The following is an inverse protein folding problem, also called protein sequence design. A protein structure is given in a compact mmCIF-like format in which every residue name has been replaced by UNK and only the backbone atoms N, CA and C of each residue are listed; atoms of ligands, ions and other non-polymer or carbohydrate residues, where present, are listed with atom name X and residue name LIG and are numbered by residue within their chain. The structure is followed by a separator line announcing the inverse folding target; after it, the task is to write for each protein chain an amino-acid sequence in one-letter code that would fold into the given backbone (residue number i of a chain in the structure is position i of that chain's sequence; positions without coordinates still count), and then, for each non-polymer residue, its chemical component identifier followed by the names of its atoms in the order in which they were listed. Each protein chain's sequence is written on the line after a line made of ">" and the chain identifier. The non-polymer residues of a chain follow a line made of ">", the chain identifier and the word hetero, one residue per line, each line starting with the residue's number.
data_IF_828966009789
#
_entry.id   IF_828966009789
#
_cell.length_a   1.000
_cell.length_b   1.000
_cell.length_c   1.000
_cell.angle_alpha   90.00
_cell.angle_beta   90.00
_cell.angle_gamma   90.00
#
_symmetry.space_group_name_H-M   'P 1'
#
loop_
_entity.id
_entity.type
_entity.pdbx_description
1 polymer ?
#
# COMPACT_ATOMS: atom_id res chain seq x y z
N UNK A 1 -15.57 -16.13 -24.06
CA UNK A 1 -15.83 -17.06 -22.35
C UNK A 1 -14.35 -16.30 -21.84
N UNK A 2 -14.34 -16.01 -20.44
CA UNK A 2 -12.66 -15.90 -19.73
C UNK A 2 -12.21 -17.24 -19.23
N UNK A 3 -11.05 -16.87 -18.96
CA UNK A 3 -10.55 -18.48 -18.79
C UNK A 3 -10.88 -18.50 -16.88
N UNK A 4 -11.43 -17.41 -16.53
CA UNK A 4 -12.12 -17.56 -14.87
C UNK A 4 -13.04 -18.48 -15.20
N UNK A 5 -14.30 -18.04 -16.35
CA UNK A 5 -15.36 -18.70 -16.55
C UNK A 5 -15.17 -20.17 -16.52
N UNK A 6 -13.97 -20.48 -17.96
CA UNK A 6 -14.14 -22.23 -18.08
C UNK A 6 -13.64 -22.93 -17.33
N UNK A 7 -12.94 -22.44 -16.11
CA UNK A 7 -12.84 -22.72 -14.48
C UNK A 7 -13.63 -22.89 -13.49
N UNK A 8 -15.05 -22.22 -14.11
CA UNK A 8 -16.15 -22.15 -13.11
C UNK A 8 -15.84 -21.42 -11.78
N UNK A 9 -14.92 -20.44 -12.06
CA UNK A 9 -14.66 -19.28 -11.11
C UNK A 9 -15.54 -17.80 -11.26
N UNK A 10 -16.38 -17.70 -10.28
CA UNK A 10 -17.31 -16.16 -10.32
C UNK A 10 -16.98 -15.09 -10.53
N UNK A 11 -15.38 -14.67 -10.60
CA UNK A 11 -14.20 -13.43 -10.65
C UNK A 11 -13.32 -13.97 -10.97
N UNK A 12 -12.60 -12.67 -11.10
CA UNK A 12 -11.15 -12.85 -11.47
C UNK A 12 -9.82 -13.01 -10.27
N UNK A 13 -9.48 -13.99 -10.22
CA UNK A 13 -8.86 -14.34 -9.25
C UNK A 13 -7.67 -13.34 -8.80
N UNK A 14 -6.85 -13.30 -9.82
CA UNK A 14 -5.08 -12.69 -9.91
C UNK A 14 -5.21 -10.99 -10.71
N UNK A 15 -6.44 -10.10 -10.82
CA UNK A 15 -6.28 -9.03 -10.88
C UNK A 15 -5.64 -8.32 -9.77
N UNK A 16 -4.71 -7.35 -10.87
CA UNK A 16 -3.90 -6.44 -10.32
C UNK A 16 -4.40 -5.47 -9.62
N UNK A 17 -5.50 -4.45 -9.84
CA UNK A 17 -6.51 -3.92 -9.17
C UNK A 17 -6.51 -3.92 -7.68
N UNK A 18 -6.22 -2.74 -6.89
CA UNK A 18 -6.40 -2.75 -5.85
C UNK A 18 -7.69 -3.00 -5.26
N UNK A 19 -8.16 -4.69 -5.16
CA UNK A 19 -9.62 -5.11 -4.57
C UNK A 19 -9.51 -5.18 -2.90
N UNK A 20 -10.01 -4.80 -1.61
CA UNK A 20 -9.89 -4.94 -0.59
C UNK A 20 -10.51 -6.75 -0.45
N UNK A 21 -11.59 -6.99 -1.16
CA UNK A 21 -12.24 -8.66 -1.20
C UNK A 21 -10.60 -9.50 -1.58
N UNK A 22 -10.12 -8.99 -2.71
CA UNK A 22 -9.27 -10.09 -2.79
C UNK A 22 -7.69 -9.59 -1.92
N UNK A 23 -7.62 -9.07 -1.01
CA UNK A 23 -6.06 -9.02 -0.08
C UNK A 23 -5.75 -9.71 0.81
N UNK A 24 -4.58 -10.46 0.56
CA UNK A 24 -4.33 -11.48 1.07
C UNK A 24 -3.60 -10.71 2.87
N UNK A 25 -4.68 -10.53 3.78
CA UNK A 25 -3.11 -10.31 4.82
C UNK A 25 -2.44 -11.05 5.62
N UNK A 26 -1.76 -10.82 5.27
CA UNK A 26 -0.22 -11.50 5.53
C UNK A 26 -0.07 -10.73 6.73
N UNK A 27 1.32 -11.91 8.03
CA UNK A 27 1.65 -11.64 9.12
C UNK A 27 1.84 -10.18 8.91
N UNK A 28 2.47 -9.63 8.26
CA UNK A 28 3.36 -8.21 8.22
C UNK A 28 2.03 -7.04 7.85
N UNK A 29 1.22 -7.63 6.85
CA UNK A 29 -0.04 -6.60 6.75
C UNK A 29 -0.83 -6.64 8.18
N UNK A 30 -1.06 -7.12 8.90
CA UNK A 30 -2.10 -7.03 10.01
C UNK A 30 -1.02 -7.16 11.57
N UNK A 31 0.53 -6.99 11.34
CA UNK A 31 0.77 -6.04 12.07
C UNK A 31 1.00 -4.82 11.69
N UNK A 32 0.90 -4.17 10.65
CA UNK A 32 1.09 -2.81 9.90
C UNK A 32 -0.34 -2.44 10.64
N UNK A 33 -1.67 -2.97 10.29
CA UNK A 33 -2.61 -2.37 10.30
C UNK A 33 -3.15 -2.49 11.31
N UNK A 34 -2.79 -3.27 12.56
CA UNK A 34 -2.94 -3.23 14.13
C UNK A 34 -2.50 -2.04 15.00
N UNK A 35 -0.83 -1.36 14.48
CA UNK A 35 0.00 -0.87 14.79
C UNK A 35 -0.61 0.52 14.14
N UNK A 36 -0.64 0.73 12.61
CA UNK A 36 -1.53 1.68 12.33
C UNK A 36 -3.27 2.37 12.91
N UNK A 37 -3.68 1.36 13.38
CA UNK A 37 -5.30 1.83 14.04
C UNK A 37 -4.45 1.90 15.63
N UNK A 38 -4.26 1.75 16.46
CA UNK A 38 -3.37 1.84 17.59
C UNK A 38 -2.94 3.86 17.34
N UNK A 39 -1.71 3.56 16.64
CA UNK A 39 -1.35 4.91 16.27
C UNK A 39 -2.20 6.50 15.98
N UNK A 40 -3.62 6.07 15.41
CA UNK A 40 -4.35 6.99 15.19
C UNK A 40 -5.44 6.99 15.90
N UNK A 41 -5.96 5.36 16.82
CA UNK A 41 -6.91 6.28 18.01
C UNK A 41 -6.13 6.61 18.66
N UNK A 42 -4.83 6.34 19.10
CA UNK A 42 -3.67 7.29 20.25
C UNK A 42 -3.40 8.78 19.86
N UNK A 43 -3.80 9.08 18.77
CA UNK A 43 -3.44 10.39 17.94
C UNK A 43 -2.26 10.98 18.03
N UNK A 44 -1.40 10.03 17.54
CA UNK A 44 0.18 10.01 17.59
C UNK A 44 0.94 11.06 16.71
N UNK A 45 0.24 11.32 15.91
CA UNK A 45 0.34 12.34 14.88
C UNK A 45 1.12 11.39 13.44
N UNK A 46 2.56 11.17 13.25
CA UNK A 46 2.96 10.68 11.98
C UNK A 46 3.27 8.80 12.00
N UNK A 47 2.83 8.51 11.05
CA UNK A 47 2.92 7.40 10.37
C UNK A 47 3.81 7.06 9.00
N UNK A 48 4.92 6.03 9.24
CA UNK A 48 5.72 5.62 7.69
C UNK A 48 5.16 4.28 7.99
N UNK A 49 4.82 3.99 6.73
CA UNK A 49 4.93 2.76 6.41
C UNK A 49 5.58 2.48 4.97
N UNK A 50 7.01 1.68 4.65
CA UNK A 50 7.30 1.22 4.24
C UNK A 50 7.25 -0.22 3.33
N UNK A 51 7.56 -0.15 1.86
CA UNK A 51 7.59 -1.65 1.18
C UNK A 51 7.94 -1.19 -0.26
N UNK A 52 8.37 -2.21 -0.95
CA UNK A 52 8.70 -2.21 -2.65
C UNK A 52 7.52 -1.69 -2.77
N UNK A 53 7.31 -1.55 -4.74
CA UNK A 53 5.94 -2.04 -5.65
C UNK A 53 5.87 -2.70 -5.35
N UNK A 54 4.46 -3.25 -5.23
CA UNK A 54 3.66 -4.43 -5.76
C UNK A 54 3.63 -5.15 -3.80
N UNK A 55 4.12 -4.55 -3.52
CA UNK A 55 3.86 -5.21 -1.56
C UNK A 55 2.43 -4.68 -1.28
N UNK A 56 1.22 -4.45 -1.60
CA UNK A 56 0.15 -4.00 -1.28
C UNK A 56 -0.22 -2.85 -0.18
N UNK A 57 0.80 -1.92 -0.39
CA UNK A 57 0.63 -0.34 0.32
C UNK A 57 -0.58 0.09 0.21
N UNK A 58 -1.19 0.29 -1.34
CA UNK A 58 -2.48 0.95 -1.63
C UNK A 58 -3.59 0.55 -1.32
N UNK A 59 -4.02 -1.10 -1.15
CA UNK A 59 -4.48 -1.86 -0.84
C UNK A 59 -4.69 -1.64 0.75
N UNK A 60 -3.79 -2.13 1.48
CA UNK A 60 -3.68 -1.43 2.92
C UNK A 60 -4.47 -0.35 3.38
N UNK A 61 -3.88 0.69 2.28
CA UNK A 61 -4.79 2.00 3.11
C UNK A 61 -6.18 1.93 2.82
N UNK A 62 -6.42 1.31 1.72
CA UNK A 62 -8.04 1.32 1.30
C UNK A 62 -8.85 0.47 2.88
N UNK A 63 -7.90 -0.43 3.35
CA UNK A 63 -8.29 -1.46 4.32
C UNK A 63 -8.76 -0.63 5.58
N UNK A 64 -7.75 -0.33 5.99
CA UNK A 64 -7.22 0.69 7.30
C UNK A 64 -8.44 1.78 7.04
N UNK A 65 -8.73 2.22 6.21
CA UNK A 65 -10.20 3.46 5.52
C UNK A 65 -11.33 2.16 6.38
N UNK A 66 -11.43 1.55 5.75
CA UNK A 66 -12.95 0.15 6.04
C UNK A 66 -13.06 0.00 7.14
N UNK A 67 -12.03 0.07 8.34
CA UNK A 67 -11.72 -0.35 9.76
C UNK A 67 -12.22 0.15 10.55
N UNK A 68 -12.14 1.53 9.68
CA UNK A 68 -12.92 3.09 10.75
C UNK A 68 -14.42 3.83 10.04
N UNK A 69 -14.86 3.13 9.03
CA UNK A 69 -16.14 3.46 8.26
C UNK A 69 -17.33 3.72 9.12
N UNK A 70 -16.84 2.60 10.27
CA UNK A 70 -18.64 2.43 11.39
C UNK A 70 -18.55 3.93 12.53
N UNK A 71 -17.46 4.34 12.44
CA UNK A 71 -16.78 5.69 13.24
C UNK A 71 -17.07 6.95 12.71
N UNK A 72 -18.01 7.82 13.35
CA UNK A 72 -18.09 9.07 12.82
C UNK A 72 -16.98 10.42 13.48
N UNK A 73 -16.59 9.77 14.56
CA UNK A 73 -15.39 10.57 15.25
C UNK A 73 -14.03 10.43 14.16
N UNK A 74 -14.33 9.79 13.01
CA UNK A 74 -13.21 9.91 11.90
C UNK A 74 -13.09 10.56 11.45
N UNK A 75 -12.26 11.38 10.59
CA UNK A 75 -12.46 12.01 8.93
C UNK A 75 -11.12 11.18 8.06
N UNK A 76 -11.22 10.99 7.40
CA UNK A 76 -10.17 10.20 6.19
C UNK A 76 -9.96 11.06 5.27
N UNK A 77 -8.68 11.28 5.03
CA UNK A 77 -8.68 12.10 3.21
C UNK A 77 -7.80 11.34 2.84
N UNK A 78 -7.46 10.95 1.61
CA UNK A 78 -6.56 10.03 0.51
C UNK A 78 -6.01 11.13 -0.14
N UNK A 79 -4.53 10.97 -0.29
CA UNK A 79 -4.05 11.69 -1.14
C UNK A 79 -2.98 10.58 -2.04
N UNK A 80 -3.74 10.55 -3.22
CA UNK A 80 -2.77 8.83 -4.27
C UNK A 80 -1.69 9.26 -4.83
N UNK A 81 -1.41 10.63 -4.96
CA UNK A 81 -0.12 10.87 -5.93
C UNK A 81 -0.12 12.31 -5.59
N UNK A 82 1.72 12.85 -4.85
CA UNK A 82 1.98 14.22 -3.97
C UNK A 82 2.20 14.53 -5.44
N UNK A 83 2.69 14.60 -6.28
CA UNK A 83 3.17 15.29 -7.33
C UNK A 83 2.93 16.39 -7.69
N UNK A 84 3.34 17.42 -7.13
CA UNK A 84 2.47 19.02 -6.91
C UNK A 84 4.31 19.88 -7.88
N UNK A 85 4.09 20.77 -8.63
CA UNK A 85 5.24 21.57 -9.29
C UNK A 85 5.30 22.53 -8.09
N UNK A 86 4.63 22.73 -7.17
CA UNK A 86 4.81 24.11 -6.10
C UNK A 86 4.25 23.65 -5.20
N UNK A 87 4.81 24.36 -3.61
CA UNK A 87 4.01 24.64 -2.49
C UNK A 87 2.09 25.23 -2.51
N UNK A 88 2.46 26.54 -3.54
CA UNK A 88 1.19 26.56 -3.62
C UNK A 88 0.26 25.74 -4.49
N UNK A 89 0.43 25.06 -5.16
CA UNK A 89 -0.23 23.72 -5.52
C UNK A 89 -0.54 22.34 -4.47
N UNK A 90 0.34 22.15 -3.47
CA UNK A 90 0.23 21.27 -2.82
C UNK A 90 -0.31 21.80 -1.52
N UNK A 91 -0.68 22.88 -1.09
CA UNK A 91 -1.01 23.51 -0.33
C UNK A 91 -3.07 23.74 -1.06
N UNK A 92 -2.77 24.00 -2.04
CA UNK A 92 -4.50 24.46 -2.65
C UNK A 92 -4.91 22.31 -2.63
N UNK A 93 -4.05 21.46 -3.33
CA UNK A 93 -4.91 20.58 -3.14
C UNK A 93 -5.18 19.88 -1.53
N UNK A 94 -4.81 20.18 -0.91
CA UNK A 94 -5.16 19.94 1.06
C UNK A 94 -6.12 20.39 1.05
N UNK A 95 -6.44 22.14 0.75
CA UNK A 95 -7.53 22.93 1.38
C UNK A 95 -8.81 22.67 0.08
N UNK A 96 -8.60 21.55 -1.19
CA UNK A 96 -10.01 21.12 -1.77
C UNK A 96 -9.91 19.72 -1.34
N UNK A 97 -9.10 19.12 -0.78
CA UNK A 97 -9.09 17.72 -0.13
C UNK A 97 -10.39 17.90 1.13
N UNK A 98 -9.86 18.61 1.89
CA UNK A 98 -10.50 18.96 3.36
C UNK A 98 -11.72 19.89 3.08
N UNK A 99 -12.31 20.04 1.67
CA UNK A 99 -13.38 21.00 1.48
C UNK A 99 -13.14 22.21 2.29
N UNK A 100 -11.83 22.81 2.79
CA UNK A 100 -12.11 24.21 3.39
C UNK A 100 -11.57 25.23 1.97
N UNK A 101 -12.30 27.00 2.22
CA UNK A 101 -12.15 27.49 0.89
C UNK A 101 -11.30 28.72 1.79
N UNK A 102 -10.13 29.43 1.25
CA UNK A 102 -9.48 30.54 1.64
C UNK A 102 -10.16 31.69 1.91
N UNK A 103 -9.44 32.61 2.77
CA UNK A 103 -10.15 34.14 2.32
C UNK A 103 -9.61 34.80 0.98
N UNK A 104 -8.48 34.29 0.84
CA UNK A 104 -7.44 34.96 -0.37
C UNK A 104 -6.90 33.53 -0.78
N UNK A 105 -6.25 33.87 -2.14
CA UNK A 105 -5.36 32.77 -2.60
C UNK A 105 -3.75 32.87 -2.70
N UNK A 106 -3.49 33.04 -1.26
CA UNK A 106 -2.06 33.10 -1.15
C UNK A 106 -1.69 31.44 -0.14
N UNK A 107 -0.50 32.11 -0.04
CA UNK A 107 0.21 30.50 0.78
C UNK A 107 -0.42 30.29 2.05
N UNK A 108 -0.12 31.41 2.66
CA UNK A 108 -0.54 31.78 3.97
C UNK A 108 -1.79 31.54 4.53
N UNK A 109 -3.07 31.93 3.42
CA UNK A 109 -4.21 32.13 3.18
C UNK A 109 -4.28 30.36 3.11
N UNK A 110 -4.04 29.74 2.47
CA UNK A 110 -3.97 28.64 2.68
C UNK A 110 -3.98 27.08 3.49
N UNK A 111 -2.53 27.76 4.47
CA UNK A 111 -2.13 27.52 5.69
C UNK A 111 -2.95 27.85 6.96
N UNK A 112 -3.38 29.06 6.84
CA UNK A 112 -4.34 29.26 7.90
C UNK A 112 -5.91 28.90 7.68
N UNK A 113 -6.70 28.43 6.15
CA UNK A 113 -7.77 27.98 5.89
C UNK A 113 -7.61 26.19 6.75
N UNK A 114 -6.12 25.80 6.40
CA UNK A 114 -5.85 24.55 7.16
C UNK A 114 -5.89 24.56 8.16
N UNK A 115 -5.18 25.55 9.02
CA UNK A 115 -4.90 25.37 11.03
C UNK A 115 -6.34 25.69 11.01
N UNK A 116 -7.32 26.30 10.81
CA UNK A 116 -8.82 26.88 11.22
C UNK A 116 -9.50 25.17 11.22
N UNK A 117 -9.44 24.89 10.33
CA UNK A 117 -10.15 23.54 9.71
C UNK A 117 -10.17 22.26 10.86
N UNK A 118 -8.40 21.74 10.96
CA UNK A 118 -7.70 21.32 11.99
C UNK A 118 -8.24 21.47 13.30
N UNK A 119 -8.52 22.67 13.96
CA UNK A 119 -9.15 23.01 14.93
C UNK A 119 -10.65 22.77 15.59
N UNK A 120 -11.42 23.28 14.56
CA UNK A 120 -12.55 23.12 14.51
C UNK A 120 -13.06 21.60 14.19
N UNK A 121 -12.12 20.68 13.64
CA UNK A 121 -12.47 19.35 13.44
C UNK A 121 -12.15 18.49 14.64
N UNK A 122 -10.74 18.80 14.67
CA UNK A 122 -9.98 18.13 15.97
C UNK A 122 -10.51 18.54 17.40
N UNK A 123 -10.87 19.84 17.71
CA UNK A 123 -11.26 20.35 18.78
C UNK A 123 -12.44 20.82 19.07
N UNK A 124 -13.10 21.52 18.60
CA UNK A 124 -14.89 22.05 18.44
C UNK A 124 -15.48 20.67 18.40
N UNK A 125 -15.23 19.44 17.05
CA UNK A 125 -16.20 18.40 17.12
C UNK A 125 -15.41 17.64 17.62
N UNK A 126 -14.25 17.28 18.21
CA UNK A 126 -13.81 15.74 19.09
C UNK A 126 -13.50 15.03 17.47
N UNK A 127 -13.08 15.27 16.54
CA UNK A 127 -12.88 14.47 15.36
C UNK A 127 -11.44 13.99 15.02
N UNK A 128 -10.56 12.88 15.07
CA UNK A 128 -9.70 13.04 14.74
C UNK A 128 -9.38 12.29 13.20
N UNK A 129 -8.63 13.65 12.74
CA UNK A 129 -8.41 13.95 11.10
C UNK A 129 -7.43 12.97 10.64
N UNK A 130 -7.30 12.03 9.90
CA UNK A 130 -6.28 11.24 9.20
C UNK A 130 -6.34 11.44 7.71
N UNK A 131 -4.71 11.96 7.59
CA UNK A 131 -4.31 12.36 6.25
C UNK A 131 -3.60 11.12 5.78
N UNK A 132 -3.97 9.93 4.86
CA UNK A 132 -3.29 9.35 4.08
C UNK A 132 -2.46 9.68 2.80
N UNK A 133 -1.07 10.29 2.55
CA UNK A 133 -0.33 9.59 1.65
C UNK A 133 0.21 8.82 1.04
N UNK A 134 0.03 8.30 -0.58
CA UNK A 134 0.37 7.54 -0.81
C UNK A 134 1.38 7.82 -1.87
N UNK A 135 2.25 7.02 -2.36
CA UNK A 135 3.19 7.29 -3.46
C UNK A 135 4.14 8.32 -2.90
N UNK A 136 4.59 8.16 -1.26
CA UNK A 136 5.02 8.78 -0.26
C UNK A 136 6.51 9.12 -0.89
N UNK A 137 7.02 8.10 -1.61
CA UNK A 137 8.27 8.89 -2.07
C UNK A 137 9.02 10.15 -3.35
N UNK A 138 7.30 10.52 -3.40
CA UNK A 138 7.39 11.59 -4.14
C UNK A 138 7.36 12.87 -3.73
N UNK A 139 7.21 12.98 -2.71
CA UNK A 139 7.38 14.10 -1.65
C UNK A 139 8.65 15.05 -1.68
N UNK A 140 8.61 16.14 -2.43
CA UNK A 140 9.79 17.01 -2.12
C UNK A 140 10.42 17.64 -0.75
N UNK A 141 11.44 18.07 -0.28
CA UNK A 141 11.91 18.26 0.97
C UNK A 141 10.64 19.58 1.67
N UNK A 142 10.55 20.52 0.45
CA UNK A 142 9.53 21.60 0.62
C UNK A 142 8.22 20.81 1.35
N UNK A 143 7.70 19.88 0.55
CA UNK A 143 6.21 19.08 0.75
C UNK A 143 6.34 18.24 2.47
N UNK A 144 7.51 17.91 2.42
CA UNK A 144 7.54 16.97 3.80
C UNK A 144 7.70 18.40 4.86
N UNK A 145 8.47 19.48 4.78
CA UNK A 145 8.20 20.78 5.76
C UNK A 145 6.94 20.80 5.91
N UNK A 146 6.07 21.17 5.11
CA UNK A 146 4.92 21.81 5.09
C UNK A 146 3.81 20.82 5.99
N UNK A 147 4.13 19.65 5.93
CA UNK A 147 3.49 18.46 6.17
C UNK A 147 3.91 18.69 7.86
N UNK A 148 5.56 18.38 8.39
CA UNK A 148 6.07 18.61 9.77
C UNK A 148 5.48 19.97 10.02
N UNK A 149 4.87 21.00 9.80
CA UNK A 149 4.59 22.03 9.97
C UNK A 149 2.63 21.91 10.75
N UNK A 150 2.00 21.21 9.44
CA UNK A 150 0.68 20.39 10.20
C UNK A 150 0.99 19.72 11.24
N UNK A 151 1.70 18.91 11.59
CA UNK A 151 2.17 18.11 13.08
C UNK A 151 2.31 19.00 14.30
N UNK A 152 2.49 20.39 14.27
CA UNK A 152 2.77 21.43 15.28
C UNK A 152 1.22 21.89 15.55
N UNK A 153 0.12 21.49 14.85
CA UNK A 153 -1.27 21.47 15.65
C UNK A 153 -1.63 20.61 16.25
N UNK A 154 -1.39 20.89 17.48
CA UNK A 154 -1.90 19.75 18.80
C UNK A 154 -2.49 20.55 20.50
N UNK A 155 -2.99 19.71 20.72
CA UNK A 155 -3.56 20.17 22.20
C UNK A 155 -2.31 19.57 23.29
N UNK A 156 -2.46 19.88 24.74
CA UNK A 156 -1.83 19.33 25.41
C UNK A 156 -1.83 18.06 25.63
N UNK A 157 -2.85 16.92 25.25
CA UNK A 157 -2.66 15.17 24.95
C UNK A 157 -2.44 14.92 23.32
N UNK A 158 -2.68 15.77 22.27
CA UNK A 158 -2.73 14.65 21.11
C UNK A 158 -2.83 15.60 19.91
N UNK A 159 -2.11 15.23 18.79
CA UNK A 159 -1.72 15.80 17.48
C UNK A 159 -3.10 16.03 16.68
N UNK A 160 -3.50 17.06 16.38
CA UNK A 160 -4.85 17.62 15.38
C UNK A 160 -5.09 16.93 14.17
N UNK A 161 -3.62 16.51 13.23
CA UNK A 161 -3.96 15.64 12.23
C UNK A 161 -2.74 14.12 12.43
N UNK A 162 -3.11 13.39 11.82
CA UNK A 162 -2.48 11.76 11.91
C UNK A 162 -2.13 11.77 10.11
N UNK A 163 -1.08 11.65 10.09
CA UNK A 163 -0.37 11.46 9.14
C UNK A 163 -0.17 9.89 8.89
N UNK A 164 -0.19 8.85 7.39
CA UNK A 164 0.13 8.31 7.11
C UNK A 164 0.88 8.56 5.87
N UNK A 165 2.32 7.88 5.91
CA UNK A 165 2.64 8.06 4.85
C UNK A 165 2.95 6.48 4.27
N UNK A 166 2.46 6.13 3.19
CA UNK A 166 3.17 5.27 2.47
C UNK A 166 4.12 5.05 1.50
N UNK A 167 5.46 4.93 1.40
CA UNK A 167 6.38 5.17 0.78
C UNK A 167 7.08 3.77 -0.18
N UNK A 168 8.27 4.20 -0.68
CA UNK A 168 9.09 3.06 -1.15
C UNK A 168 10.45 3.53 -0.35
N UNK A 169 11.60 2.92 0.03
CA UNK A 169 12.76 2.63 0.94
C UNK A 169 12.82 3.90 0.40
N UNK A 170 13.35 4.33 -1.07
CA UNK A 170 13.84 5.71 -1.48
C UNK A 170 13.99 7.28 -0.34
N UNK A 171 12.35 7.08 0.31
CA UNK A 171 12.00 8.21 1.02
C UNK A 171 12.56 8.27 1.98
N UNK A 172 13.52 7.51 2.89
CA UNK A 172 14.13 7.54 3.78
C UNK A 172 15.44 8.14 3.62
N UNK A 173 16.22 8.22 2.39
CA UNK A 173 16.90 9.43 2.49
C UNK A 173 16.75 10.41 2.18
N UNK A 174 15.01 10.82 2.02
CA UNK A 174 14.95 12.58 2.24
C UNK A 174 14.32 12.73 3.71
N UNK A 175 14.35 11.68 4.53
CA UNK A 175 13.29 12.11 5.35
C UNK A 175 14.06 12.05 6.54
N UNK A 176 15.32 10.97 6.67
CA UNK A 176 16.76 11.48 7.53
C UNK A 176 17.51 12.73 7.39
N UNK A 177 17.35 13.43 6.40
CA UNK A 177 18.24 14.65 5.78
C UNK A 177 17.38 15.28 6.99
N UNK A 178 16.47 15.67 6.62
CA UNK A 178 15.40 16.58 7.19
C UNK A 178 14.98 15.84 9.06
N UNK A 179 16.10 16.45 10.04
CA UNK A 179 15.83 15.24 11.00
C UNK A 179 14.91 16.09 11.90
N UNK A 180 14.22 17.36 12.18
CA UNK A 180 13.24 17.62 12.91
C UNK A 180 11.69 16.93 12.19
N UNK A 181 11.80 15.91 11.10
CA UNK A 181 10.91 15.80 10.72
C UNK A 181 11.04 13.83 11.09
N UNK A 182 11.70 13.15 10.87
CA UNK A 182 12.36 11.99 11.26
C UNK A 182 11.80 11.81 13.05
N UNK A 183 12.10 12.78 14.04
CA UNK A 183 12.06 13.03 15.02
C UNK A 183 10.50 12.64 15.63
N UNK A 184 9.49 13.09 14.58
CA UNK A 184 8.18 12.72 14.59
C UNK A 184 7.30 11.72 14.02
N UNK A 185 8.15 10.92 13.63
CA UNK A 185 8.07 9.55 13.17
C UNK A 185 7.61 8.44 14.21
N UNK A 186 6.49 8.48 14.85
CA UNK A 186 6.12 7.53 15.82
C UNK A 186 5.96 6.24 15.97
N UNK A 187 5.80 5.63 14.24
CA UNK A 187 5.57 4.01 13.98
C UNK A 187 6.34 4.53 12.64
N UNK A 188 7.48 3.79 12.35
CA UNK A 188 7.71 3.18 11.46
C UNK A 188 8.00 1.77 11.20
N UNK A 189 7.30 1.35 10.27
CA UNK A 189 6.86 -0.14 10.10
C UNK A 189 7.43 -0.64 8.09
N UNK A 190 8.13 -1.88 8.19
CA UNK A 190 8.54 -1.88 6.71
C UNK A 190 7.56 -3.61 6.56
N UNK A 191 7.25 -3.26 4.94
CA UNK A 191 6.19 -4.64 4.56
C UNK A 191 7.11 -5.27 3.73
N UNK A 192 7.18 -6.32 3.76
CA UNK A 192 8.31 -7.04 3.14
C UNK A 192 7.51 -7.60 2.18
N UNK A 193 7.82 -8.92 1.42
CA UNK A 193 7.80 -9.72 0.24
C UNK A 193 7.09 -11.01 1.42
N UNK A 194 5.97 -11.88 0.43
CA UNK A 194 5.39 -12.59 1.48
C UNK A 194 6.84 -13.72 1.15
N UNK A 195 6.64 -14.31 2.71
CA UNK A 195 7.21 -16.12 1.87
C UNK A 195 6.69 -17.19 1.37
N UNK A 196 7.59 -18.23 0.96
CA UNK A 196 7.06 -18.94 0.12
C UNK A 196 5.23 -19.68 0.53
N UNK A 197 5.73 -19.63 1.75
CA UNK A 197 3.84 -20.16 2.66
C UNK A 197 2.98 -19.18 2.69
N UNK A 198 3.39 -17.96 3.19
CA UNK A 198 2.36 -16.92 2.54
C UNK A 198 2.01 -16.30 0.97
N UNK A 199 2.89 -17.18 0.37
CA UNK A 199 2.99 -16.82 -1.23
C UNK A 199 1.50 -18.08 -1.34
N UNK A 200 1.93 -19.13 -1.08
CA UNK A 200 0.85 -20.09 -1.18
C UNK A 200 -0.11 -19.55 -0.77
N UNK A 201 -0.76 -19.44 0.45
CA UNK A 201 -1.91 -18.72 1.01
C UNK A 201 -2.62 -17.52 0.30
N UNK A 202 -1.35 -16.97 -0.29
CA UNK A 202 -2.17 -15.74 -1.28
C UNK A 202 -2.64 -16.28 -1.99
N UNK A 203 -2.35 -17.27 -2.80
CA UNK A 203 -2.85 -18.18 -4.25
C UNK A 203 -4.26 -18.74 -3.61
N UNK A 204 -4.13 -19.42 -2.80
CA UNK A 204 -5.20 -20.24 -2.03
C UNK A 204 -6.48 -19.61 -1.77
N UNK A 205 -6.27 -18.56 -1.46
CA UNK A 205 -7.32 -17.36 -0.56
C UNK A 205 -7.71 -16.45 -1.74
N UNK A 206 -7.14 -16.12 -3.13
CA UNK A 206 -7.95 -15.46 -3.94
C UNK A 206 -8.53 -16.51 -4.89
N UNK A 207 -8.24 -18.10 -5.00
CA UNK A 207 -9.04 -18.76 -5.63
C UNK A 207 -10.38 -18.90 -5.03
N UNK A 208 -10.40 -18.86 -3.85
CA UNK A 208 -11.90 -19.09 -2.21
C UNK A 208 -12.52 -18.16 -3.02
N UNK A 209 -11.95 -16.81 -2.85
CA UNK A 209 -12.41 -15.79 -3.19
C UNK A 209 -12.98 -15.71 -4.65
N UNK A 210 -12.34 -16.09 -5.34
CA UNK A 210 -13.25 -16.32 -6.95
C UNK A 210 -14.32 -16.96 -7.20
N UNK A 211 -14.61 -17.85 -5.90
CA UNK A 211 -15.30 -19.11 -5.83
C UNK A 211 -15.04 -20.19 -6.43
N UNK A 212 -13.70 -20.72 -6.15
CA UNK A 212 -13.38 -22.38 -6.46
C UNK A 212 -13.53 -22.89 -5.16
N UNK A 213 -14.37 -24.17 -5.43
CA UNK A 213 -14.68 -24.68 -4.54
C UNK A 213 -13.84 -25.73 -3.62
N UNK A 214 -14.04 -25.95 -2.19
CA UNK A 214 -12.91 -26.85 -1.39
C UNK A 214 -12.97 -28.22 -1.85
N UNK A 215 -11.68 -28.46 -1.85
CA UNK A 215 -10.54 -29.58 -2.14
C UNK A 215 -10.10 -29.57 -3.61
N UNK A 216 -10.40 -28.72 -4.79
CA UNK A 216 -9.42 -28.24 -5.96
C UNK A 216 -8.31 -28.25 -6.06
N UNK A 217 -7.37 -28.28 -6.33
CA UNK A 217 -6.17 -28.02 -6.03
C UNK A 217 -5.71 -27.55 -7.65
N UNK A 218 -5.74 -25.87 -7.72
CA UNK A 218 -5.10 -25.72 -9.72
C UNK A 218 -3.32 -25.62 -10.21
N UNK A 219 -2.87 -25.53 -8.62
CA UNK A 219 -1.42 -25.40 -8.76
C UNK A 219 -0.49 -26.48 -7.50
N UNK A 220 0.09 -27.19 -8.28
CA UNK A 220 1.04 -28.02 -7.62
C UNK A 220 2.18 -27.52 -6.72
N UNK A 221 2.24 -27.72 -6.27
CA UNK A 221 3.70 -27.77 -4.87
C UNK A 221 4.73 -27.05 -5.85
N UNK A 222 5.44 -27.70 -6.48
CA UNK A 222 6.68 -27.97 -7.62
C UNK A 222 6.37 -26.39 -7.89
N UNK A 223 5.04 -26.23 -8.97
CA UNK A 223 4.90 -24.91 -9.38
C UNK A 223 4.80 -23.38 -8.42
N UNK A 224 4.33 -24.14 -7.28
CA UNK A 224 4.04 -22.86 -6.71
C UNK A 224 5.52 -22.18 -5.63
N UNK A 225 6.47 -23.29 -5.99
CA UNK A 225 7.89 -23.15 -5.39
C UNK A 225 8.65 -22.45 -6.81
N UNK A 226 8.34 -22.98 -8.06
CA UNK A 226 8.93 -22.06 -8.90
C UNK A 226 8.09 -20.59 -9.26
N UNK A 227 7.22 -20.39 -8.95
CA UNK A 227 6.25 -19.21 -9.02
C UNK A 227 6.94 -18.18 -7.70
N UNK A 228 7.51 -18.67 -6.30
CA UNK A 228 7.90 -17.85 -5.42
C UNK A 228 9.06 -17.78 -5.97
N UNK A 229 9.81 -18.33 -6.63
CA UNK A 229 11.51 -18.08 -7.22
C UNK A 229 11.20 -17.21 -7.55
N UNK A 230 10.54 -16.94 -9.00
CA UNK A 230 10.29 -16.34 -9.93
C UNK A 230 9.80 -14.56 -9.22
N UNK A 231 8.78 -14.85 -8.61
CA UNK A 231 8.19 -13.76 -8.08
C UNK A 231 9.04 -12.88 -7.01
N UNK A 232 9.75 -13.65 -5.76
CA UNK A 232 10.48 -13.37 -4.69
C UNK A 232 9.76 -12.82 -3.59
N UNK A 233 8.60 -13.62 -3.63
CA UNK A 233 7.62 -12.93 -2.90
C UNK A 233 6.47 -11.75 -3.40
N UNK A 234 6.74 -11.03 -3.97
CA UNK A 234 5.80 -9.76 -4.17
C UNK A 234 4.70 -9.84 -4.91
N UNK A 235 3.53 -9.67 -4.06
CA UNK A 235 2.25 -9.73 -4.03
C UNK A 235 1.49 -9.32 -5.70
N UNK A 236 2.22 -8.70 -6.34
CA UNK A 236 1.61 -7.69 -7.52
C UNK A 236 2.15 -8.98 -8.73
N UNK A 237 3.87 -9.52 -8.65
CA UNK A 237 4.03 -10.29 -9.33
C UNK A 237 3.50 -11.85 -9.51
N UNK A 238 3.26 -12.01 -7.97
CA UNK A 238 2.59 -13.47 -7.92
C UNK A 238 1.19 -13.61 -8.73
N UNK A 239 0.87 -12.19 -8.87
CA UNK A 239 -0.73 -12.25 -9.13
C UNK A 239 -0.63 -12.17 -11.33
N UNK A 240 0.38 -11.66 -11.25
CA UNK A 240 0.52 -11.22 -12.75
C UNK A 240 0.83 -12.93 -13.32
N UNK A 241 2.02 -13.68 -12.46
CA UNK A 241 2.20 -14.98 -13.30
C UNK A 241 1.09 -15.77 -12.83
N UNK A 242 0.24 -16.04 -11.97
CA UNK A 242 -0.86 -17.04 -11.46
C UNK A 242 -1.91 -16.50 -12.73
N UNK A 243 -2.47 -15.12 -12.85
CA UNK A 243 -3.23 -15.17 -14.08
C UNK A 243 -2.69 -15.72 -15.21
N UNK A 244 -1.17 -15.37 -15.94
CA UNK A 244 -1.05 -16.02 -16.86
C UNK A 244 -0.34 -17.48 -17.35
N UNK A 245 -0.58 -18.45 -15.74
CA UNK A 245 -0.64 -19.44 -15.51
C UNK A 245 -2.33 -20.01 -15.93
N UNK A 246 -3.15 -19.45 -15.20
CA UNK A 246 -4.54 -20.02 -15.36
C UNK A 246 -4.78 -19.64 -17.46
N UNK A 247 -4.50 -19.35 -17.81
CA UNK A 247 -4.87 -18.75 -19.27
C UNK A 247 -3.90 -19.71 -20.17
N UNK A 248 -3.02 -19.80 -19.73
CA UNK A 248 -1.80 -20.88 -20.34
C UNK A 248 -2.77 -22.30 -20.22
N UNK A 249 -3.01 -22.63 -18.73
CA UNK A 249 -4.01 -23.77 -18.44
C UNK A 249 -4.80 -24.02 -18.99
N UNK A 250 -6.02 -23.26 -19.64
CA UNK A 250 -7.33 -23.15 -20.46
C UNK A 250 -6.73 -23.20 -22.32
N UNK A 251 -5.71 -22.18 -22.52
CA UNK A 251 -5.23 -22.59 -23.75
C UNK A 251 -4.91 -23.88 -23.83
N UNK A 252 -4.04 -24.55 -23.19
CA UNK A 252 -3.34 -26.13 -23.45
C UNK A 252 -4.52 -27.20 -22.90
N UNK A 253 -5.67 -26.93 -22.51
CA UNK A 253 -6.70 -27.77 -21.70
C UNK A 253 -6.67 -28.59 -20.80
N UNK A 254 -5.30 -28.05 -20.06
CA UNK A 254 -4.81 -28.48 -19.06
C UNK A 254 -5.89 -28.58 -17.97
N UNK A 255 -5.44 -29.72 -16.51
CA UNK A 255 -6.67 -29.27 -15.22
C UNK A 255 -5.65 -28.33 -13.92
N UNK A 256 -4.13 -28.97 -14.23
CA UNK A 256 -3.75 -28.09 -13.17
C UNK A 256 -2.35 -27.73 -13.61
N UNK A 257 -2.03 -26.69 -12.71
CA UNK A 257 -0.81 -25.75 -13.15
C UNK A 257 0.27 -26.46 -12.38
N UNK A 258 1.10 -27.13 -13.64
CA UNK A 258 2.47 -28.11 -12.94
C UNK A 258 3.64 -27.40 -13.23
N UNK A 259 5.08 -28.10 -13.23
CA UNK A 259 5.79 -27.64 -12.91
C UNK A 259 6.31 -27.52 -14.34
N UNK A 260 5.81 -27.85 -15.60
CA UNK A 260 5.94 -27.89 -17.23
C UNK A 260 5.43 -26.52 -17.36
N UNK A 261 4.10 -26.42 -17.05
CA UNK A 261 2.96 -25.02 -17.56
C UNK A 261 3.81 -24.28 -16.83
N UNK A 262 4.37 -24.02 -15.75
CA UNK A 262 4.68 -23.04 -14.94
C UNK A 262 6.04 -22.33 -15.58
N UNK A 263 7.05 -23.58 -16.17
CA UNK A 263 8.16 -23.00 -16.53
C UNK A 263 7.88 -22.68 -18.19
N UNK A 264 6.84 -22.86 -18.97
CA UNK A 264 6.59 -22.28 -20.23
C UNK A 264 6.44 -21.14 -19.78
N UNK A 265 5.66 -20.81 -18.58
CA UNK A 265 5.03 -19.47 -18.34
C UNK A 265 6.18 -18.52 -17.71
N UNK A 266 6.72 -18.37 -17.42
CA UNK A 266 7.84 -18.17 -16.76
C UNK A 266 9.01 -17.83 -18.26
N UNK A 267 9.54 -18.75 -18.99
CA UNK A 267 10.22 -18.96 -20.49
C UNK A 267 8.99 -17.69 -21.42
N UNK A 268 7.98 -17.51 -21.46
CA UNK A 268 6.84 -16.48 -21.75
C UNK A 268 7.53 -15.42 -21.97
N UNK A 269 7.15 -14.69 -20.33
CA UNK A 269 7.34 -13.63 -19.71
C UNK A 269 9.01 -12.78 -19.67
N UNK A 270 9.71 -14.35 -20.24
CA UNK A 270 11.46 -13.42 -20.38
C UNK A 270 11.82 -12.82 -21.46
N UNK A 271 10.30 -13.97 -22.58
CA UNK A 271 10.53 -13.42 -23.79
C UNK A 271 10.10 -12.00 -24.04
N UNK A 272 8.72 -12.08 -23.54
CA UNK A 272 7.88 -10.59 -23.76
C UNK A 272 8.59 -9.87 -23.38
N UNK A 273 9.02 -9.99 -21.79
CA UNK A 273 9.98 -9.12 -20.99
C UNK A 273 10.92 -8.50 -21.20
N UNK A 274 11.42 -8.57 -22.14
CA UNK A 274 12.63 -7.56 -22.73
C UNK A 274 12.69 -6.36 -21.49
N UNK A 275 12.67 -6.22 -20.47
CA UNK A 275 12.68 -4.95 -19.57
C UNK A 275 11.83 -4.95 -18.47
N UNK A 276 10.68 -5.55 -17.87
CA UNK A 276 10.04 -5.90 -17.36
C UNK A 276 10.38 -6.05 -15.60
N UNK A 277 11.41 -7.04 -15.22
CA UNK A 277 11.67 -7.54 -14.57
C UNK A 277 13.27 -8.01 -14.27
N UNK A 278 14.38 -6.93 -13.95
CA UNK A 278 15.56 -6.87 -14.03
C UNK A 278 15.81 -8.16 -12.76
N UNK A 279 16.61 -9.29 -13.03
CA UNK A 279 17.32 -10.52 -12.19
C UNK A 279 17.98 -10.00 -11.78
N UNK A 280 16.96 -10.41 -10.06
CA UNK A 280 17.48 -9.50 -9.09
C UNK A 280 18.68 -9.92 -8.60
N UNK A 281 19.67 -8.35 -8.17
CA UNK A 281 20.79 -8.52 -7.53
C UNK A 281 20.14 -9.13 -6.04
N UNK A 282 20.04 -9.91 -5.08
CA UNK A 282 19.71 -10.40 -4.17
C UNK A 282 20.45 -9.22 -3.61
N UNK A 283 19.59 -8.24 -2.66
CA UNK A 283 20.15 -7.29 -1.45
C UNK A 283 20.55 -7.80 -0.90
N UNK A 284 22.28 -8.09 -0.16
CA UNK A 284 22.15 -8.88 1.14
C UNK A 284 21.69 -7.88 2.33
N UNK A 285 20.55 -8.60 2.97
CA UNK A 285 20.28 -8.35 4.55
C UNK A 285 21.51 -8.14 5.09
N UNK A 286 22.55 -7.62 5.02
CA UNK A 286 23.35 -7.59 5.94
C UNK A 286 24.06 -6.46 6.47
N UNK A 287 24.00 -5.38 6.31
CA UNK A 287 24.30 -3.33 6.73
C UNK A 287 23.45 -3.21 8.35
N UNK A 288 22.33 -3.56 8.63
CA UNK A 288 21.78 -2.71 9.61
C UNK A 288 21.23 -3.41 10.90
N UNK A 289 22.68 -3.54 11.14
CA UNK A 289 23.16 -4.44 12.80
C UNK A 289 23.52 -3.19 13.88
N UNK A 290 23.93 -2.73 13.26
CA UNK A 290 24.68 -1.36 13.99
C UNK A 290 24.37 -0.11 13.81
N UNK A 291 23.49 0.48 14.11
CA UNK A 291 23.15 2.25 14.40
C UNK A 291 22.16 1.80 15.01
#
# INVERSE_FOLDING_TARGET
>A
MSYYEVLNLKKEPFSTSPDPDFFYRSSAHNTALQRLEIAIRLRRGLSLILGDVGTGKTTLSRILIQLFNQEDNFVFHMMLDPSYKSEFQFLYSLTKMFNVIPTFRSTLDYKEAIERYLFQKGVDENKTIVLIIDEGQKLTPTFLEILRTLLNYETNEYKLIQLVILAQMEILQKVTRIKNFYDRVILKYIINPLDEKETRGMIDFRLRQAGMEDGITLFTDGSIRMLYERSLGYPRKISILCHNALETLVMHDKRVVDEELMKMVIEQEDINGKGFFPRGEAVKADTLKDA
#
